data_IF_376153613025
#
_entry.id   IF_376153613025
#
_cell.length_a   1.000
_cell.length_b   1.000
_cell.length_c   1.000
_cell.angle_alpha   90.00
_cell.angle_beta   90.00
_cell.angle_gamma   90.00
#
_symmetry.space_group_name_H-M   'P 1'
#
loop_
_entity.id
_entity.type
_entity.pdbx_description
1 polymer ?
#
# COMPACT_ATOMS: atom_id res chain seq x y z
N UNK A 1 -26.49 26.27 6.10
CA UNK A 1 -25.24 26.20 5.99
C UNK A 1 -24.79 24.98 5.30
N UNK A 2 -24.53 25.25 3.48
CA UNK A 2 -23.86 24.61 2.76
C UNK A 2 -23.09 24.06 2.45
N UNK A 3 -22.78 22.45 2.94
CA UNK A 3 -21.82 21.42 2.95
C UNK A 3 -20.58 21.65 1.69
N UNK A 4 -19.99 22.47 1.50
CA UNK A 4 -19.01 22.08 0.47
C UNK A 4 -18.51 21.51 0.17
N UNK A 5 -19.49 20.62 -1.56
CA UNK A 5 -18.53 19.85 -1.55
C UNK A 5 -17.10 19.10 -2.06
N UNK A 6 -16.21 19.09 -1.09
CA UNK A 6 -14.97 18.37 -1.40
C UNK A 6 -15.05 17.58 -2.87
N UNK A 7 -14.71 17.96 -4.04
CA UNK A 7 -14.23 17.78 -5.24
C UNK A 7 -12.81 16.68 -4.85
N UNK A 8 -13.35 15.27 -5.02
CA UNK A 8 -12.00 14.41 -4.92
C UNK A 8 -11.96 14.17 -6.52
N UNK A 9 -10.11 13.90 -6.75
CA UNK A 9 -10.04 13.51 -7.88
C UNK A 9 -9.14 12.44 -7.13
N UNK A 10 -8.92 11.89 -8.15
CA UNK A 10 -7.56 10.43 -8.59
C UNK A 10 -6.43 10.35 -7.74
N UNK A 11 -5.79 11.59 -7.62
CA UNK A 11 -5.01 12.23 -6.84
C UNK A 11 -4.97 13.11 -5.21
N UNK A 12 -6.61 13.03 -5.14
CA UNK A 12 -6.72 13.10 -3.61
C UNK A 12 -6.12 11.88 -2.84
N UNK A 13 -5.75 12.88 -1.31
CA UNK A 13 -4.50 11.93 -0.15
C UNK A 13 -5.87 11.62 0.66
N UNK A 14 -4.91 11.46 1.71
CA UNK A 14 -5.59 10.91 3.17
C UNK A 14 -3.99 11.26 3.92
N UNK A 15 -3.81 11.85 5.07
CA UNK A 15 -2.70 11.68 5.80
C UNK A 15 -2.72 11.01 6.78
N UNK A 16 -1.29 10.22 6.90
CA UNK A 16 -1.20 9.12 7.35
C UNK A 16 -0.46 9.34 8.85
N UNK A 17 -0.84 8.73 9.97
CA UNK A 17 -0.27 8.82 11.15
C UNK A 17 1.27 9.55 11.18
N UNK A 18 2.09 9.42 10.16
CA UNK A 18 3.49 9.76 10.08
C UNK A 18 3.69 11.02 9.54
N UNK A 19 2.53 11.49 9.42
CA UNK A 19 2.50 12.96 8.48
C UNK A 19 2.25 12.62 6.77
N UNK A 20 2.67 11.54 6.06
CA UNK A 20 2.56 11.06 4.51
C UNK A 20 1.05 11.68 4.45
N UNK A 21 1.58 11.73 3.33
CA UNK A 21 -0.13 11.84 2.23
C UNK A 21 0.28 10.42 0.80
N UNK A 22 -0.59 10.01 1.61
CA UNK A 22 -1.23 8.86 0.74
C UNK A 22 -2.75 8.56 -0.53
N UNK A 23 -2.20 8.68 -1.87
CA UNK A 23 -3.59 8.43 -2.52
C UNK A 23 -4.83 8.17 -1.89
N UNK A 24 -5.55 8.52 -2.36
CA UNK A 24 -7.26 7.70 -1.42
C UNK A 24 -7.66 6.40 -2.57
N UNK A 25 -7.35 6.40 -3.55
CA UNK A 25 -7.06 5.67 -4.67
C UNK A 25 -6.27 5.07 -5.18
N UNK A 26 -5.97 3.80 -4.88
CA UNK A 26 -4.67 3.18 -6.06
C UNK A 26 -5.03 2.08 -6.94
N UNK A 27 -4.03 2.23 -8.15
CA UNK A 27 -4.19 1.00 -8.71
C UNK A 27 -3.28 -0.42 -8.45
N UNK A 28 -4.11 -1.21 -8.09
CA UNK A 28 -3.37 -2.70 -7.61
C UNK A 28 -2.77 -3.56 -8.90
N UNK A 29 -1.62 -4.04 -8.54
CA UNK A 29 -1.37 -4.60 -10.01
C UNK A 29 -1.57 -6.27 -9.32
N UNK A 30 -2.37 -6.84 -8.75
CA UNK A 30 -2.15 -8.20 -8.57
C UNK A 30 -2.87 -8.90 -9.63
N UNK A 31 -1.95 -10.07 -9.66
CA UNK A 31 -2.30 -11.07 -11.18
C UNK A 31 -2.39 -11.13 -12.45
N UNK A 32 -1.56 -9.57 -12.98
CA UNK A 32 -1.59 -8.88 -14.14
C UNK A 32 -0.60 -9.93 -14.10
N UNK A 33 -0.14 -9.83 -15.58
CA UNK A 33 1.24 -10.56 -16.31
C UNK A 33 2.15 -9.29 -16.59
N UNK A 34 3.10 -9.01 -17.26
CA UNK A 34 4.20 -8.17 -16.92
C UNK A 34 3.65 -7.36 -18.28
N UNK A 35 3.01 -7.78 -19.56
CA UNK A 35 2.58 -6.42 -20.41
C UNK A 35 1.35 -5.88 -19.86
N UNK A 36 0.21 -6.65 -19.01
CA UNK A 36 -0.87 -6.14 -18.48
C UNK A 36 -1.00 -5.04 -17.47
N UNK A 37 0.45 -4.91 -16.57
CA UNK A 37 0.94 -4.67 -15.89
C UNK A 37 1.50 -3.57 -16.58
N UNK A 38 2.43 -3.24 -17.38
CA UNK A 38 2.66 -2.15 -17.84
C UNK A 38 1.86 -1.27 -18.62
N UNK A 39 0.58 -1.81 -18.91
CA UNK A 39 0.05 -1.01 -19.79
C UNK A 39 -1.34 -0.61 -18.81
N UNK A 40 -1.68 -1.55 -18.00
CA UNK A 40 -2.60 -0.79 -16.60
C UNK A 40 -1.95 0.43 -16.02
N UNK A 41 -0.68 0.56 -15.71
CA UNK A 41 0.43 1.49 -14.69
C UNK A 41 -0.02 2.79 -15.89
N UNK A 42 0.40 2.37 -17.02
CA UNK A 42 0.93 3.63 -18.20
C UNK A 42 -0.48 4.43 -17.83
N UNK A 43 -2.09 3.91 -18.41
CA UNK A 43 -3.32 4.14 -18.52
C UNK A 43 -3.58 4.61 -17.21
N UNK A 44 -3.35 4.59 -15.60
CA UNK A 44 -3.40 5.17 -14.36
C UNK A 44 -3.15 6.14 -14.19
N UNK A 45 -1.62 6.05 -14.81
CA UNK A 45 -0.73 7.39 -14.87
C UNK A 45 -1.58 8.62 -15.20
N UNK A 46 -2.11 8.48 -17.21
CA UNK A 46 -2.22 9.22 -17.56
C UNK A 46 -3.77 9.69 -17.37
N UNK A 47 -4.49 8.72 -16.62
CA UNK A 47 -5.49 8.92 -16.36
C UNK A 47 -5.40 10.13 -14.88
N UNK A 48 -4.49 9.77 -14.70
CA UNK A 48 -4.36 11.05 -13.03
C UNK A 48 -4.24 10.02 -11.72
N UNK A 49 -4.08 9.14 -11.92
CA UNK A 49 -3.10 8.15 -10.32
C UNK A 49 -2.47 8.41 -10.16
N UNK A 50 -1.72 8.59 -8.87
CA UNK A 50 -0.77 8.98 -8.16
C UNK A 50 0.04 7.81 -7.25
N UNK A 51 -0.92 6.63 -7.21
CA UNK A 51 -0.82 5.58 -5.92
C UNK A 51 -1.42 4.29 -7.06
N UNK A 52 0.28 3.42 -6.92
CA UNK A 52 0.27 1.62 -6.73
C UNK A 52 0.77 0.72 -6.00
N UNK A 53 0.09 -0.36 -6.29
CA UNK A 53 0.05 -1.26 -5.21
C UNK A 53 0.13 -2.45 -5.41
N UNK A 54 1.82 -2.95 -5.23
CA UNK A 54 1.79 -4.24 -5.76
C UNK A 54 2.49 -5.47 -4.85
N UNK A 55 2.80 -6.33 -4.67
CA UNK A 55 4.06 -7.10 -3.72
C UNK A 55 4.73 -8.22 -4.24
N UNK A 56 5.65 -8.36 -3.25
CA UNK A 56 6.74 -9.54 -4.29
C UNK A 56 6.02 -10.65 -4.64
N UNK A 57 4.94 -10.84 -3.79
CA UNK A 57 4.28 -11.72 -4.67
C UNK A 57 3.57 -12.45 -5.74
N UNK A 58 3.71 -10.93 -6.15
CA UNK A 58 2.78 -10.48 -7.79
C UNK A 58 3.89 -10.59 -8.45
N UNK A 59 5.28 -10.49 -8.47
CA UNK A 59 6.23 -10.62 -9.64
C UNK A 59 6.45 -9.47 -10.24
N UNK A 60 5.78 -8.19 -10.35
CA UNK A 60 5.52 -7.32 -11.10
C UNK A 60 6.00 -6.21 -11.04
N UNK A 61 6.87 -5.84 -10.03
CA UNK A 61 7.39 -4.58 -9.09
C UNK A 61 8.21 -3.94 -9.96
N UNK A 62 9.22 -4.53 -11.21
CA UNK A 62 10.03 -4.18 -11.79
C UNK A 62 8.93 -2.91 -13.25
N UNK A 63 8.01 -4.15 -13.52
CA UNK A 63 6.99 -3.56 -14.46
C UNK A 63 7.03 -2.18 -14.25
N UNK A 64 6.27 -1.87 -12.59
CA UNK A 64 5.52 -1.20 -12.46
C UNK A 64 6.90 0.34 -12.18
N UNK A 65 7.69 -0.11 -11.87
CA UNK A 65 8.76 0.77 -11.55
C UNK A 65 9.05 1.24 -12.80
N UNK A 66 9.37 0.79 -13.90
CA UNK A 66 9.76 1.20 -15.00
C UNK A 66 8.64 1.73 -15.68
N UNK A 67 7.58 1.71 -15.76
CA UNK A 67 6.50 2.13 -16.60
C UNK A 67 6.34 3.63 -15.78
N UNK A 68 6.71 3.64 -14.39
CA UNK A 68 6.69 5.09 -13.61
C UNK A 68 7.80 5.93 -13.49
N UNK A 69 8.83 5.28 -13.90
CA UNK A 69 10.15 5.78 -14.27
C UNK A 69 10.38 6.72 -15.44
N UNK A 70 9.71 5.83 -16.53
CA UNK A 70 9.36 6.40 -17.88
C UNK A 70 8.29 7.67 -17.97
N UNK A 71 7.31 7.64 -17.45
CA UNK A 71 6.62 8.28 -17.31
C UNK A 71 6.83 9.80 -16.65
N UNK A 72 7.90 9.92 -15.53
CA UNK A 72 8.52 10.54 -14.98
C UNK A 72 9.25 11.41 -15.71
N UNK A 73 9.88 10.76 -17.00
CA UNK A 73 10.95 11.22 -18.00
C UNK A 73 10.34 12.32 -18.98
N UNK A 74 8.86 11.76 -19.12
CA UNK A 74 8.19 12.82 -19.66
C UNK A 74 7.75 13.66 -19.48
N UNK A 75 7.77 13.98 -18.21
CA UNK A 75 7.54 15.10 -16.91
C UNK A 75 8.51 16.25 -16.76
N UNK A 76 9.87 15.58 -16.72
CA UNK A 76 11.20 16.58 -16.18
C UNK A 76 10.85 17.83 -16.77
N UNK A 77 10.57 18.22 -18.29
CA UNK A 77 11.03 19.53 -18.79
C UNK A 77 9.42 20.62 -18.39
N UNK A 78 8.42 19.99 -17.82
CA UNK A 78 7.25 20.51 -18.12
C UNK A 78 6.83 21.59 -16.80
N UNK A 79 6.36 22.67 -16.56
CA UNK A 79 6.53 23.88 -15.57
C UNK A 79 6.08 23.01 -14.42
N UNK A 80 5.18 22.17 -14.44
CA UNK A 80 4.31 21.16 -13.32
C UNK A 80 4.68 19.99 -13.75
N UNK A 81 5.92 19.44 -13.64
CA UNK A 81 6.49 18.26 -14.38
C UNK A 81 6.01 17.59 -13.02
N UNK A 82 5.85 16.44 -12.94
CA UNK A 82 5.60 15.31 -11.39
C UNK A 82 6.88 14.86 -11.26
N UNK A 83 7.61 14.46 -10.24
CA UNK A 83 8.43 13.95 -9.72
C UNK A 83 8.24 12.81 -9.20
N UNK A 84 9.09 11.79 -8.71
CA UNK A 84 9.14 10.66 -7.80
C UNK A 84 8.72 10.72 -6.42
N UNK A 85 8.86 11.80 -5.64
CA UNK A 85 8.15 12.78 -4.48
C UNK A 85 6.35 12.08 -4.59
N UNK A 86 6.09 12.50 -6.06
CA UNK A 86 4.61 12.74 -6.25
C UNK A 86 3.98 11.30 -6.86
N UNK A 87 4.66 10.09 -6.68
CA UNK A 87 3.64 8.67 -6.58
C UNK A 87 3.93 8.08 -5.43
N UNK A 88 2.72 7.44 -5.06
CA UNK A 88 2.98 6.51 -3.98
C UNK A 88 3.42 5.06 -4.48
N UNK A 89 4.48 4.59 -4.22
CA UNK A 89 4.25 2.75 -4.42
C UNK A 89 4.48 1.82 -3.15
N UNK A 90 3.26 1.21 -3.21
CA UNK A 90 2.95 0.42 -2.36
C UNK A 90 3.94 -0.66 -2.69
N UNK A 91 4.46 -1.75 -1.50
CA UNK A 91 5.12 -3.06 -1.78
C UNK A 91 4.98 -4.14 -0.41
N UNK A 92 4.70 -5.28 -0.84
CA UNK A 92 4.31 -6.17 0.46
C UNK A 92 5.35 -7.13 0.69
N UNK A 93 5.58 -7.70 1.62
CA UNK A 93 6.96 -8.98 2.25
C UNK A 93 5.93 -10.55 1.83
N UNK A 94 6.76 -10.82 1.00
CA UNK A 94 6.24 -12.08 0.52
C UNK A 94 5.56 -13.12 1.39
N UNK A 95 6.65 -12.89 2.63
CA UNK A 95 6.76 -14.41 3.64
C UNK A 95 7.21 -13.65 4.73
N UNK A 96 6.87 -13.72 6.24
CA UNK A 96 7.60 -13.74 7.38
C UNK A 96 8.47 -14.88 7.92
N UNK A 97 9.68 -14.37 7.95
CA UNK A 97 10.66 -15.74 7.63
C UNK A 97 11.62 -14.88 9.75
N UNK A 98 12.07 -13.55 9.07
CA UNK A 98 13.19 -13.31 10.44
C UNK A 98 13.68 -12.09 9.94
N UNK A 99 14.33 -10.90 11.09
CA UNK A 99 15.03 -9.72 10.44
C UNK A 99 15.26 -9.42 9.41
N UNK A 100 16.44 -10.26 9.54
CA UNK A 100 17.33 -10.27 8.21
C UNK A 100 17.05 -10.29 6.92
N UNK A 101 15.99 -11.52 6.71
CA UNK A 101 15.40 -12.39 5.62
C UNK A 101 14.48 -11.02 5.23
N UNK A 102 14.17 -9.67 6.38
CA UNK A 102 12.70 -8.80 5.90
C UNK A 102 13.87 -7.42 5.23
N UNK A 103 14.98 -7.19 5.92
CA UNK A 103 16.34 -6.39 5.36
C UNK A 103 16.29 -6.85 4.17
N UNK A 104 16.86 -7.79 4.13
CA UNK A 104 17.00 -8.25 2.58
C UNK A 104 15.98 -8.14 1.37
N UNK A 105 14.82 -8.74 2.01
CA UNK A 105 13.49 -8.48 1.05
C UNK A 105 12.89 -7.19 0.96
N UNK A 106 13.04 -6.27 1.31
CA UNK A 106 12.75 -4.47 1.42
C UNK A 106 14.21 -4.34 0.66
N UNK A 107 15.34 -4.34 0.14
CA UNK A 107 16.27 -4.24 -0.57
C UNK A 107 16.05 -4.91 -1.62
N UNK A 108 15.91 -6.10 -2.02
CA UNK A 108 15.16 -6.56 -3.71
C UNK A 108 13.94 -6.10 -3.90
N UNK A 109 13.11 -5.33 -3.07
CA UNK A 109 11.96 -4.40 -4.09
C UNK A 109 12.57 -3.23 -4.40
N UNK A 110 13.04 -2.78 -3.31
CA UNK A 110 13.56 -1.51 -4.05
C UNK A 110 14.34 -1.41 -4.67
N UNK A 111 15.60 -2.36 -5.24
CA UNK A 111 16.24 -2.86 -6.30
C UNK A 111 15.10 -3.48 -7.57
N UNK A 112 14.44 -3.87 -7.44
CA UNK A 112 13.52 -4.53 -8.36
C UNK A 112 12.42 -3.29 -9.03
N UNK A 113 11.86 -2.92 -8.25
CA UNK A 113 11.07 -1.58 -8.74
C UNK A 113 11.99 -0.66 -9.32
N UNK A 114 13.02 -0.08 -8.63
CA UNK A 114 14.23 0.78 -9.56
C UNK A 114 13.75 2.89 -9.00
N UNK A 115 12.93 2.90 -8.13
CA UNK A 115 12.03 3.94 -7.94
C UNK A 115 12.89 4.64 -6.56
N UNK A 116 14.40 4.23 -6.38
CA UNK A 116 15.03 4.09 -4.70
C UNK A 116 14.96 4.49 -3.40
N UNK A 117 13.30 4.78 -3.82
CA UNK A 117 12.55 4.21 -2.26
C UNK A 117 11.02 3.46 -2.30
N UNK A 118 10.63 3.30 -1.04
CA UNK A 118 9.26 2.63 -1.56
C UNK A 118 8.53 3.23 -0.51
N UNK A 119 7.13 3.66 -0.84
CA UNK A 119 6.17 5.41 0.05
C UNK A 119 6.08 4.19 1.71
N UNK A 120 5.07 2.88 0.82
CA UNK A 120 4.42 1.88 1.65
C UNK A 120 4.62 0.67 1.57
N UNK A 121 5.51 0.08 2.30
CA UNK A 121 5.98 -1.11 3.07
C UNK A 121 4.62 -2.43 3.71
N UNK A 122 4.31 -3.12 3.08
CA UNK A 122 3.08 -3.74 4.41
C UNK A 122 3.67 -4.94 4.60
N UNK A 123 3.74 -5.61 5.35
CA UNK A 123 3.41 -7.05 6.33
C UNK A 123 2.19 -7.68 5.71
N UNK A 124 2.53 -8.44 4.38
CA UNK A 124 1.37 -9.07 3.61
C UNK A 124 -0.01 -10.06 4.14
N UNK A 125 1.04 -10.42 5.18
CA UNK A 125 -0.67 -11.58 6.14
C UNK A 125 0.41 -11.38 7.21
N UNK A 126 -0.79 -12.09 8.44
CA UNK A 126 -0.19 -12.64 9.64
C UNK A 126 0.38 -13.72 9.91
N UNK A 127 0.40 -15.02 8.68
CA UNK A 127 1.35 -15.88 8.87
C UNK A 127 2.67 -15.84 9.49
N UNK A 128 3.18 -17.64 10.27
CA UNK A 128 4.26 -17.56 10.39
C UNK A 128 4.70 -17.75 12.20
N UNK A 129 3.49 -16.96 12.97
CA UNK A 129 3.47 -17.51 14.20
C UNK A 129 4.11 -15.45 14.79
N UNK A 130 3.63 -15.43 16.14
CA UNK A 130 3.59 -14.55 16.56
C UNK A 130 5.47 -13.63 16.50
N UNK A 131 6.49 -14.45 16.75
CA UNK A 131 7.86 -14.12 17.12
C UNK A 131 8.28 -14.06 15.41
N UNK A 132 7.85 -14.37 14.46
CA UNK A 132 8.51 -14.23 13.18
C UNK A 132 7.69 -12.94 12.95
N UNK A 133 6.49 -12.51 12.96
CA UNK A 133 5.64 -11.01 12.62
C UNK A 133 6.28 -10.03 13.16
N UNK A 134 6.57 -10.24 14.76
CA UNK A 134 7.23 -9.38 15.12
C UNK A 134 9.20 -8.63 15.02
N UNK A 135 9.49 -9.88 14.74
CA UNK A 135 10.84 -9.84 14.08
C UNK A 135 10.94 -9.06 12.67
N UNK A 136 10.05 -9.31 11.81
CA UNK A 136 9.94 -8.46 10.82
C UNK A 136 9.21 -7.44 10.54
N UNK A 137 8.44 -6.81 12.12
CA UNK A 137 7.82 -5.42 11.99
C UNK A 137 9.36 -4.55 12.24
N UNK A 138 10.28 -5.35 13.33
CA UNK A 138 11.41 -4.88 14.02
C UNK A 138 12.60 -4.30 12.32
N UNK A 139 12.07 -5.47 11.44
CA UNK A 139 13.19 -4.80 10.13
C UNK A 139 12.36 -3.49 9.65
N UNK A 140 10.86 -3.43 9.29
CA UNK A 140 10.38 -2.06 8.68
C UNK A 140 10.70 -1.45 8.92
N UNK A 141 10.31 -1.15 10.96
CA UNK A 141 10.99 -0.09 12.10
C UNK A 141 12.29 0.20 11.61
N UNK A 142 13.57 -0.67 11.55
CA UNK A 142 14.45 0.24 11.17
C UNK A 142 14.65 0.71 9.66
N UNK A 143 14.05 0.22 8.69
CA UNK A 143 13.87 0.69 7.43
C UNK A 143 13.88 1.82 7.05
N UNK A 144 12.33 2.15 8.23
CA UNK A 144 11.66 3.23 7.87
C UNK A 144 12.47 4.45 8.72
N UNK A 145 13.24 4.11 9.85
CA UNK A 145 14.41 5.21 9.98
C UNK A 145 15.62 5.40 9.18
N UNK A 146 16.14 3.92 8.85
CA UNK A 146 17.28 4.47 7.32
C UNK A 146 16.41 5.02 5.79
N UNK A 147 15.30 5.57 5.80
CA UNK A 147 14.57 6.39 4.84
C UNK A 147 14.44 5.39 4.08
N UNK A 148 14.80 4.12 3.43
CA UNK A 148 14.24 2.78 2.86
C UNK A 148 13.09 3.04 2.59
N UNK A 149 11.64 2.93 3.06
CA UNK A 149 10.42 2.77 3.39
C UNK A 149 10.11 4.00 3.85
N UNK A 150 8.88 4.56 3.60
CA UNK A 150 8.67 6.26 4.00
C UNK A 150 6.96 6.10 4.70
N UNK A 151 6.62 4.70 4.90
CA UNK A 151 5.85 4.49 5.73
C UNK A 151 5.55 2.80 5.86
N UNK A 152 5.02 2.33 7.50
CA UNK A 152 5.08 0.69 7.34
C UNK A 152 3.78 0.18 7.84
N UNK A 153 3.27 -0.35 7.65
CA UNK A 153 1.75 -1.40 7.43
C UNK A 153 1.98 -2.99 7.71
N UNK A 154 0.16 -2.93 7.92
CA UNK A 154 0.41 -4.64 8.00
C UNK A 154 -0.55 -4.84 6.42
N UNK A 155 -0.90 -6.09 5.89
CA UNK A 155 -2.26 -6.66 5.68
C UNK A 155 -2.57 -7.60 6.24
N UNK A 156 -4.30 -7.88 5.65
CA UNK A 156 -4.93 -9.07 6.09
C UNK A 156 -4.44 -9.64 7.63
N UNK A 157 -4.59 -8.23 8.55
CA UNK A 157 -3.83 -8.57 10.04
C UNK A 157 -5.48 -8.27 10.82
N UNK A 158 -6.07 -9.43 11.33
CA UNK A 158 -7.93 -9.05 12.45
C UNK A 158 -7.16 -8.18 13.86
N UNK A 159 -8.28 -7.88 14.67
CA UNK A 159 -7.69 -7.81 15.76
C UNK A 159 -6.78 -8.17 16.95
N UNK A 160 -7.01 -9.40 16.90
CA UNK A 160 -5.87 -10.17 17.90
C UNK A 160 -4.43 -10.07 17.57
N UNK A 161 -3.67 -9.59 16.21
CA UNK A 161 -2.70 -9.56 15.56
C UNK A 161 -2.16 -7.83 15.94
N UNK A 162 -3.41 -6.84 15.23
CA UNK A 162 -3.07 -5.30 15.78
C UNK A 162 -2.61 -5.49 17.15
N UNK A 163 -3.79 -5.81 18.25
CA UNK A 163 -3.09 -5.69 19.08
C UNK A 163 -1.94 -6.49 19.89
N UNK A 164 -1.70 -7.48 19.30
CA UNK A 164 -0.19 -8.01 19.52
C UNK A 164 0.86 -7.57 18.92
N UNK A 165 0.89 -6.21 18.07
CA UNK A 165 1.59 -5.68 17.98
C UNK A 165 1.87 -4.34 18.61
N UNK A 166 0.81 -3.71 19.05
CA UNK A 166 0.43 -2.56 19.41
C UNK A 166 0.57 -2.21 20.90
N UNK A 167 0.85 -3.92 21.68
CA UNK A 167 1.17 -4.19 23.00
C UNK A 167 2.72 -4.16 23.04
N UNK A 168 3.36 -3.89 21.69
CA UNK A 168 4.79 -4.02 21.88
C UNK A 168 5.54 -3.10 21.98
N UNK A 169 4.48 -2.11 21.92
CA UNK A 169 4.58 -0.26 22.08
C UNK A 169 5.85 -0.06 20.72
N UNK A 170 5.10 -0.30 19.54
CA UNK A 170 6.52 -0.14 18.55
C UNK A 170 6.94 1.34 18.38
N UNK A 171 8.28 1.26 18.21
CA UNK A 171 8.74 2.60 17.89
C UNK A 171 8.10 3.31 16.58
N UNK A 172 7.73 2.26 15.52
CA UNK A 172 7.06 2.71 14.53
C UNK A 172 5.76 2.50 14.06
N UNK A 173 4.58 3.37 14.70
CA UNK A 173 3.07 2.73 14.64
C UNK A 173 2.91 2.26 13.07
N UNK A 174 2.25 1.41 13.39
CA UNK A 174 1.89 0.60 11.57
C UNK A 174 0.72 2.21 11.29
N UNK A 175 1.31 2.95 10.11
CA UNK A 175 -0.25 3.43 8.94
C UNK A 175 -1.08 3.14 8.68
N UNK A 176 -0.81 1.41 8.36
CA UNK A 176 -1.78 0.81 7.56
C UNK A 176 -2.07 -0.13 7.60
N UNK A 177 -3.38 -0.18 7.83
CA UNK A 177 -4.06 -2.07 7.97
C UNK A 177 -4.69 -2.47 6.47
N UNK A 178 -3.94 -2.81 5.21
CA UNK A 178 -4.87 -3.05 4.00
C UNK A 178 -5.71 -4.21 3.97
N UNK A 179 -6.87 -4.37 3.84
CA UNK A 179 -7.94 -5.43 4.19
C UNK A 179 -9.18 -5.58 3.34
N UNK A 180 -9.64 -7.30 2.64
CA UNK A 180 -10.61 -6.95 2.07
C UNK A 180 -11.35 -6.05 2.92
N UNK A 181 -12.45 -4.87 2.17
CA UNK A 181 -13.53 -4.62 2.04
C UNK A 181 -14.54 -4.35 1.22
N UNK A 182 -15.82 -4.87 1.35
CA UNK A 182 -16.81 -4.44 0.22
C UNK A 182 -18.18 -4.52 0.91
N UNK A 183 -18.74 -4.10 -0.30
CA UNK A 183 -20.47 -4.46 1.30
C UNK A 183 -21.06 -5.80 1.25
N UNK A 184 -20.40 -6.56 1.11
CA UNK A 184 -20.49 -8.04 1.45
C UNK A 184 -19.48 -8.93 2.21
N UNK A 185 -18.07 -7.56 2.51
CA UNK A 185 -17.58 -8.13 3.66
C UNK A 185 -17.03 -7.23 4.28
N UNK A 186 -17.66 -6.28 5.06
CA UNK A 186 -17.71 -4.96 5.92
C UNK A 186 -16.42 -5.02 6.34
N UNK A 187 -15.89 -5.91 7.66
CA UNK A 187 -14.97 -5.58 8.34
C UNK A 187 -14.85 -4.85 9.57
N UNK A 188 -16.34 -4.53 9.94
CA UNK A 188 -16.56 -3.24 10.76
C UNK A 188 -15.54 -3.02 11.53
N UNK A 189 -15.73 -4.55 12.57
CA UNK A 189 -15.27 -4.10 14.15
C UNK A 189 -13.28 -3.75 13.71
N UNK A 190 -13.09 -4.69 12.56
CA UNK A 190 -11.65 -4.53 12.24
C UNK A 190 -11.13 -3.21 12.23
N UNK A 191 -12.33 -2.76 11.31
CA UNK A 191 -11.92 -1.27 10.60
C UNK A 191 -11.98 0.24 11.97
N UNK A 192 -13.24 -0.32 12.61
CA UNK A 192 -13.41 0.31 13.92
C UNK A 192 -12.29 0.48 14.93
N UNK A 193 -11.31 -0.70 15.30
CA UNK A 193 -10.27 -1.13 15.94
C UNK A 193 -9.04 -0.41 15.43
N UNK A 194 -8.71 -0.22 13.85
CA UNK A 194 -7.64 0.43 13.16
C UNK A 194 -8.00 2.18 13.37
N UNK A 195 -9.22 2.51 13.12
CA UNK A 195 -9.56 4.07 12.84
C UNK A 195 -9.46 4.69 14.57
N UNK A 196 -9.44 3.95 15.69
CA UNK A 196 -9.95 4.03 17.04
C UNK A 196 -8.39 4.51 17.91
N UNK A 197 -7.41 3.25 16.66
CA UNK A 197 -6.14 3.72 17.02
C UNK A 197 -5.47 3.79 15.80
N UNK A 198 -5.65 5.01 15.33
CA UNK A 198 -5.28 5.65 14.42
C UNK A 198 -4.67 5.31 13.10
N UNK A 199 -5.20 4.04 12.70
CA UNK A 199 -4.26 3.34 11.24
C UNK A 199 -5.22 3.28 10.09
N UNK A 200 -5.20 3.87 9.32
CA UNK A 200 -5.71 3.51 7.95
C UNK A 200 -5.57 2.45 7.66
N UNK A 201 -7.06 2.08 7.43
CA UNK A 201 -7.99 1.19 6.53
C UNK A 201 -7.50 1.34 5.25
N UNK A 202 -7.10 0.54 4.12
CA UNK A 202 -6.97 0.59 2.86
C UNK A 202 -7.64 -0.99 2.65
N UNK A 203 -8.65 -0.31 1.52
CA UNK A 203 -9.64 -1.71 0.88
C UNK A 203 -9.69 -2.08 0.41
N UNK A 204 -8.64 -3.34 -0.02
CA UNK A 204 -9.11 -4.24 -1.23
C UNK A 204 -9.86 -5.08 -1.60
N UNK A 205 -9.69 -5.43 -3.09
CA UNK A 205 -11.04 -5.84 -3.60
C UNK A 205 -12.47 -5.06 -3.13
N UNK A 206 -12.75 -3.91 -3.43
CA UNK A 206 -13.53 -3.42 -3.22
C UNK A 206 -14.71 -3.41 -3.88
N UNK A 207 -14.77 -4.38 -5.57
CA UNK A 207 -15.82 -4.74 -6.18
C UNK A 207 -16.01 -6.12 -6.22
N UNK A 208 -16.00 -6.67 -4.88
CA UNK A 208 -15.81 -8.39 -5.09
C UNK A 208 -15.59 -9.23 -5.80
N UNK A 209 -14.08 -8.76 -6.86
CA UNK A 209 -13.70 -9.27 -7.85
C UNK A 209 -14.89 -9.48 -8.91
N UNK A 210 -16.03 -8.36 -8.90
CA UNK A 210 -17.28 -8.75 -10.03
C UNK A 210 -17.99 -9.50 -9.47
N UNK A 211 -17.88 -10.55 -8.83
CA UNK A 211 -18.41 -11.75 -8.50
C UNK A 211 -20.15 -11.41 -7.80
N UNK A 212 -20.36 -10.05 -7.86
CA UNK A 212 -21.50 -9.56 -6.88
C UNK A 212 -22.62 -8.16 -7.60
N UNK A 213 -22.16 -8.41 -8.81
CA UNK A 213 -22.61 -6.74 -10.01
C UNK A 213 -23.76 -6.92 -10.42
N UNK A 214 -24.46 -8.40 -10.33
CA UNK A 214 -25.88 -8.04 -10.87
C UNK A 214 -26.71 -8.37 -9.06
N UNK A 215 -26.19 -8.07 -8.44
CA UNK A 215 -26.81 -7.93 -7.12
C UNK A 215 -28.13 -6.59 -6.70
N UNK A 216 -29.26 -7.39 -6.53
CA UNK A 216 -30.58 -6.29 -7.04
C UNK A 216 -30.71 -5.24 -6.71
N UNK A 217 -29.82 -4.66 -5.28
CA UNK A 217 -29.85 -3.77 -4.48
C UNK A 217 -28.15 -2.64 -3.79
N UNK A 218 -27.10 -3.35 -4.09
CA UNK A 218 -26.02 -2.90 -4.21
C UNK A 218 -25.37 -3.19 -5.68
N UNK A 219 -25.38 -1.61 -6.00
CA UNK A 219 -24.84 -1.45 -7.52
C UNK A 219 -23.17 -0.87 -6.94
#
# INVERSE_FOLDING_TARGET
MATSKSTYSLSSTIKLANGKLMPRIQLGVYLTSGRETEVAVKNALEAGYRGFDSAQMYHNEKEVGRVILRFLETEHDKPNGLKREDIFFTSKLASNVSYDATRQSIKKSIQASGLGYIDLFLIHSPYGGKAKRLECWRALEDAYKEEEIRAVGVSNYGIKHLQELLTTNPTVFPAVNQIEIHPFNTRTEIAKFCQENGIVVEAYAPLARAYRFRHPTIV
#
